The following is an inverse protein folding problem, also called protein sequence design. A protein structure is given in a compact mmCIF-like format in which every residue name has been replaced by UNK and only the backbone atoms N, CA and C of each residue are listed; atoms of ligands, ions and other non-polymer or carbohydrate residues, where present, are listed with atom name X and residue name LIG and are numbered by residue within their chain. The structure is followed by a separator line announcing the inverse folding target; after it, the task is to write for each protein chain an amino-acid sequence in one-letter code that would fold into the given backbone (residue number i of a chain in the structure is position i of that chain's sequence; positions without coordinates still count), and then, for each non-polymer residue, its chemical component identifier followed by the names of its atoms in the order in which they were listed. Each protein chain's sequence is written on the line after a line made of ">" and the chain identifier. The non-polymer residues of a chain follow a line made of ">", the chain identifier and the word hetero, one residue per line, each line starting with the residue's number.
data_IF_811810207085
#
_entry.id   IF_811810207085
#
_cell.length_a   1.000
_cell.length_b   1.000
_cell.length_c   1.000
_cell.angle_alpha   90.00
_cell.angle_beta   90.00
_cell.angle_gamma   90.00
#
_symmetry.space_group_name_H-M   'P 1'
#
loop_
_entity.id
_entity.type
_entity.pdbx_description
1 polymer ?
#
# COMPACT_ATOMS: atom_id res chain seq x y z
N UNK A 1 -21.80 -13.83 -21.72
CA UNK A 1 -20.78 -13.68 -20.57
C UNK A 1 -20.16 -13.76 -19.35
N UNK A 2 -19.14 -14.66 -19.32
CA UNK A 2 -18.68 -15.77 -18.40
C UNK A 2 -17.69 -14.47 -17.56
N UNK A 3 -17.60 -14.65 -15.98
CA UNK A 3 -16.80 -14.42 -14.97
C UNK A 3 -14.96 -14.42 -15.81
N UNK A 4 -15.37 -15.51 -16.17
CA UNK A 4 -13.46 -15.73 -16.53
C UNK A 4 -13.39 -15.17 -17.77
N UNK A 5 -14.14 -15.14 -18.63
CA UNK A 5 -13.92 -13.92 -19.71
C UNK A 5 -13.50 -12.03 -19.33
N UNK A 6 -14.43 -12.14 -18.37
CA UNK A 6 -14.21 -10.56 -17.73
C UNK A 6 -12.55 -10.87 -17.42
N UNK A 7 -12.10 -11.72 -16.38
CA UNK A 7 -11.00 -11.95 -15.82
C UNK A 7 -10.12 -11.62 -16.71
N UNK A 8 -10.05 -12.33 -17.81
CA UNK A 8 -9.29 -12.28 -18.62
C UNK A 8 -8.82 -11.04 -19.50
N UNK A 9 -9.73 -10.46 -19.63
CA UNK A 9 -10.37 -9.07 -20.43
C UNK A 9 -9.33 -8.12 -19.52
N UNK A 10 -9.73 -8.25 -17.81
CA UNK A 10 -9.05 -7.38 -16.89
C UNK A 10 -7.42 -7.36 -16.97
N UNK A 11 -6.84 -8.65 -17.24
CA UNK A 11 -6.09 -9.26 -17.39
C UNK A 11 -4.92 -8.33 -18.59
N UNK A 12 -5.73 -8.62 -19.24
CA UNK A 12 -4.84 -7.51 -20.77
C UNK A 12 -4.81 -6.88 -20.72
N UNK A 13 -6.00 -5.79 -19.98
CA UNK A 13 -6.38 -4.64 -20.07
C UNK A 13 -5.00 -3.89 -19.41
N UNK A 14 -4.79 -4.76 -18.13
CA UNK A 14 -3.87 -3.91 -17.27
C UNK A 14 -1.94 -4.37 -17.48
N UNK A 15 -2.01 -5.89 -18.42
CA UNK A 15 -0.77 -5.13 -19.13
C UNK A 15 -0.38 -5.07 -20.29
N UNK A 16 -1.55 -4.23 -21.26
CA UNK A 16 -1.40 -4.38 -22.46
C UNK A 16 -0.57 -5.11 -23.42
N UNK A 17 -0.61 -6.61 -23.01
CA UNK A 17 0.17 -7.62 -23.62
C UNK A 17 -0.64 -9.02 -23.39
N UNK A 18 -1.20 -9.72 -24.68
CA UNK A 18 -1.87 -10.67 -24.12
C UNK A 18 -0.51 -12.13 -23.87
N UNK A 19 0.62 -11.93 -24.23
CA UNK A 19 1.68 -12.89 -23.15
C UNK A 19 1.49 -13.15 -22.18
N UNK A 20 1.93 -11.67 -21.54
CA UNK A 20 1.98 -11.11 -20.26
C UNK A 20 0.77 -11.53 -19.60
N UNK A 21 -0.45 -11.00 -19.76
CA UNK A 21 -1.62 -11.55 -19.47
C UNK A 21 -1.84 -13.31 -19.08
N UNK A 22 -1.28 -13.69 -20.13
CA UNK A 22 -1.18 -15.33 -19.79
C UNK A 22 -0.19 -15.80 -18.85
N UNK A 23 0.84 -15.36 -19.03
CA UNK A 23 1.70 -15.76 -17.78
C UNK A 23 1.37 -15.30 -16.49
N UNK A 24 0.82 -14.11 -16.27
CA UNK A 24 0.34 -13.73 -14.65
C UNK A 24 -0.78 -14.73 -14.69
N UNK A 25 -1.84 -15.11 -15.58
CA UNK A 25 -2.71 -16.31 -15.18
C UNK A 25 -2.85 -17.72 -15.36
N UNK A 26 -1.14 -17.92 -15.44
CA UNK A 26 -0.96 -18.99 -16.07
C UNK A 26 -1.74 -19.98 -16.56
N UNK A 27 -1.88 -19.31 -17.88
CA UNK A 27 -2.37 -20.08 -18.76
C UNK A 27 -1.56 -20.04 -20.49
N UNK A 28 -2.17 -20.47 -21.47
CA UNK A 28 -1.54 -20.03 -22.68
C UNK A 28 -2.34 -18.76 -23.17
N UNK A 29 -1.49 -18.50 -23.92
CA UNK A 29 -2.02 -16.89 -24.91
C UNK A 29 -3.16 -17.31 -25.43
N UNK A 30 -3.13 -18.38 -26.52
CA UNK A 30 -3.89 -18.69 -27.57
C UNK A 30 -5.28 -18.89 -26.74
N UNK A 31 -5.53 -19.37 -25.31
CA UNK A 31 -6.63 -19.51 -24.43
C UNK A 31 -7.40 -17.95 -24.07
N UNK A 32 -6.58 -16.96 -23.88
CA UNK A 32 -6.67 -16.05 -23.38
C UNK A 32 -7.72 -15.18 -24.53
N UNK A 33 -6.62 -15.17 -26.07
CA UNK A 33 -6.67 -14.64 -26.98
C UNK A 33 -8.20 -14.91 -27.45
N UNK A 34 -8.79 -15.73 -27.49
CA UNK A 34 -9.98 -16.60 -27.74
C UNK A 34 -10.90 -16.47 -26.79
N UNK A 35 -10.74 -16.29 -25.49
CA UNK A 35 -11.98 -15.87 -25.14
C UNK A 35 -12.55 -14.17 -24.42
N UNK A 36 -11.22 -13.60 -25.10
CA UNK A 36 -11.57 -12.01 -25.50
C UNK A 36 -12.13 -11.94 -27.14
N UNK A 37 -11.77 -12.81 -27.67
CA UNK A 37 -12.37 -12.90 -28.96
C UNK A 37 -14.16 -13.53 -28.63
N UNK A 38 -14.13 -13.98 -28.09
CA UNK A 38 -15.66 -14.50 -27.94
C UNK A 38 -16.33 -13.54 -26.79
N UNK A 39 -15.56 -13.03 -26.26
CA UNK A 39 -16.13 -11.52 -25.18
C UNK A 39 -16.57 -10.65 -26.37
N UNK A 40 -15.64 -10.30 -26.77
CA UNK A 40 -15.91 -9.02 -28.03
C UNK A 40 -17.06 -9.31 -29.06
N UNK A 41 -17.21 -10.83 -29.43
CA UNK A 41 -18.66 -11.17 -30.17
C UNK A 41 -19.79 -11.55 -29.35
N UNK A 42 -19.89 -11.45 -28.26
CA UNK A 42 -21.07 -11.52 -27.56
C UNK A 42 -21.70 -10.23 -27.10
N UNK A 43 -20.67 -9.04 -26.76
CA UNK A 43 -20.87 -7.95 -26.51
C UNK A 43 -21.01 -7.11 -27.97
N UNK A 44 -20.74 -7.94 -29.38
CA UNK A 44 -20.90 -6.60 -30.38
C UNK A 44 -19.93 -5.43 -30.49
N UNK A 45 -18.75 -5.50 -30.07
CA UNK A 45 -17.62 -4.59 -29.97
C UNK A 45 -16.93 -5.02 -29.86
N UNK A 46 -15.29 -4.50 -30.78
CA UNK A 46 -14.05 -4.78 -30.29
C UNK A 46 -13.38 -4.02 -28.85
N UNK A 47 -12.77 -4.14 -28.28
CA UNK A 47 -12.54 -4.26 -26.61
C UNK A 47 -11.26 -3.62 -26.85
N UNK A 48 -10.58 -4.37 -27.13
CA UNK A 48 -8.87 -4.27 -27.94
C UNK A 48 -8.32 -3.78 -29.50
N UNK A 49 -7.84 -2.98 -29.70
CA UNK A 49 -7.03 -2.54 -30.82
C UNK A 49 -5.86 -3.29 -30.74
N UNK A 50 -5.75 -4.13 -31.96
CA UNK A 50 -4.75 -5.00 -31.94
C UNK A 50 -4.03 -5.04 -33.05
N UNK A 51 -3.01 -3.55 -33.30
CA UNK A 51 -2.62 -2.78 -34.15
C UNK A 51 -1.33 -3.74 -34.03
N UNK A 52 -0.31 -3.96 -34.88
CA UNK A 52 0.98 -5.49 -34.89
C UNK A 52 2.09 -4.38 -34.42
N UNK A 53 1.74 -3.32 -33.68
CA UNK A 53 2.95 -2.65 -32.80
C UNK A 53 2.68 -2.60 -31.07
N UNK A 54 1.26 -2.32 -31.05
CA UNK A 54 0.64 -2.28 -29.23
C UNK A 54 -0.79 -2.78 -29.32
N UNK A 55 -1.01 -3.33 -28.25
CA UNK A 55 -2.54 -3.34 -27.59
C UNK A 55 -2.45 -2.36 -27.14
N UNK A 56 -3.86 -2.25 -27.72
CA UNK A 56 -4.68 -0.70 -26.20
C UNK A 56 -6.26 -1.36 -26.41
N UNK A 57 -7.02 -0.50 -25.26
CA UNK A 57 -8.11 0.02 -25.31
C UNK A 57 -8.60 0.51 -26.11
N UNK A 58 -9.96 -0.29 -27.10
CA UNK A 58 -10.65 0.78 -27.67
C UNK A 58 -11.83 1.55 -26.57
N UNK A 59 -12.63 2.16 -27.18
CA UNK A 59 -13.49 3.58 -26.11
C UNK A 59 -14.41 2.69 -25.87
N UNK A 60 -14.98 1.08 -26.29
CA UNK A 60 -15.70 0.32 -25.89
C UNK A 60 -15.10 -0.42 -24.69
N UNK A 61 -13.75 -0.74 -24.63
CA UNK A 61 -13.14 -1.22 -23.65
C UNK A 61 -12.52 -0.73 -22.34
N UNK A 62 -12.50 0.54 -22.67
CA UNK A 62 -12.20 1.73 -21.84
C UNK A 62 -13.21 1.88 -20.57
N UNK A 63 -14.76 1.55 -21.48
CA UNK A 63 -15.86 2.13 -20.81
C UNK A 63 -16.48 0.57 -19.82
N UNK A 64 -15.79 -0.63 -20.30
CA UNK A 64 -15.75 -1.72 -19.90
C UNK A 64 -15.37 -2.29 -18.68
N UNK A 65 -13.83 -1.49 -18.76
CA UNK A 65 -12.76 -2.00 -17.47
C UNK A 65 -13.30 -1.56 -15.93
N UNK A 66 -14.04 -0.97 -15.95
CA UNK A 66 -14.79 -0.32 -14.42
C UNK A 66 -15.66 -1.17 -14.49
N UNK A 67 -16.63 -1.50 -15.03
CA UNK A 67 -17.81 -2.31 -15.09
C UNK A 67 -17.50 -3.66 -15.01
N UNK A 68 -16.32 -4.34 -15.51
CA UNK A 68 -15.87 -5.78 -15.48
C UNK A 68 -15.01 -6.20 -13.94
N UNK A 69 -14.49 -4.98 -13.72
CA UNK A 69 -13.67 -4.62 -12.41
C UNK A 69 -15.05 -4.86 -10.95
N UNK A 70 -16.05 -4.44 -11.10
CA UNK A 70 -17.42 -4.41 -10.39
C UNK A 70 -17.69 -5.67 -10.52
N UNK A 71 -17.92 -5.95 -11.51
CA UNK A 71 -18.76 -7.41 -11.75
C UNK A 71 -17.68 -8.72 -10.91
N UNK A 72 -16.63 -8.78 -10.90
CA UNK A 72 -15.42 -9.78 -10.39
C UNK A 72 -15.71 -9.75 -9.04
N UNK A 73 -15.21 -8.37 -8.73
CA UNK A 73 -15.61 -7.72 -7.02
C UNK A 73 -16.48 -8.34 -6.62
N UNK A 74 -17.52 -8.23 -6.98
CA UNK A 74 -19.02 -8.87 -7.01
C UNK A 74 -19.00 -10.16 -6.76
N UNK A 75 -18.61 -11.04 -7.45
CA UNK A 75 -18.46 -12.91 -7.90
C UNK A 75 -17.98 -12.80 -6.49
N UNK A 76 -16.65 -12.16 -6.39
CA UNK A 76 -15.60 -12.65 -5.16
C UNK A 76 -16.19 -12.08 -3.81
N UNK A 77 -16.94 -11.36 -3.90
CA UNK A 77 -17.69 -11.21 -2.36
C UNK A 77 -18.88 -12.61 -2.63
N UNK A 78 -19.21 -12.64 -3.54
CA UNK A 78 -20.56 -13.36 -3.51
C UNK A 78 -19.53 -15.05 -2.31
N UNK A 79 -18.73 -14.98 -3.21
CA UNK A 79 -17.77 -16.61 -2.91
C UNK A 79 -17.20 -15.75 -1.42
N UNK A 80 -16.81 -15.33 -0.72
CA UNK A 80 -16.17 -14.96 0.42
C UNK A 80 -17.65 -15.10 1.25
N UNK A 81 -18.47 -14.19 0.93
CA UNK A 81 -19.69 -14.05 1.97
C UNK A 81 -20.38 -15.66 2.15
N UNK A 82 -20.39 -16.54 1.78
CA UNK A 82 -20.41 -18.09 2.12
C UNK A 82 -19.58 -18.41 2.52
N UNK A 83 -17.97 -18.04 2.29
CA UNK A 83 -16.98 -18.71 3.45
C UNK A 83 -16.82 -17.82 4.85
N UNK A 84 -17.12 -17.01 4.90
CA UNK A 84 -16.99 -16.28 6.28
C UNK A 84 -17.40 -17.17 7.60
N UNK A 85 -16.52 -17.69 8.03
CA UNK A 85 -15.92 -17.39 9.35
C UNK A 85 -15.58 -16.27 9.42
N UNK A 86 -16.57 -16.00 10.69
CA UNK A 86 -16.41 -14.44 11.18
C UNK A 86 -15.72 -13.66 11.76
N UNK A 87 -14.38 -13.47 10.85
CA UNK A 87 -13.43 -13.14 10.75
C UNK A 87 -13.20 -11.36 10.17
N UNK A 88 -12.23 -10.66 10.77
CA UNK A 88 -12.13 -9.59 10.07
C UNK A 88 -11.05 -9.67 9.58
N UNK A 89 -10.54 -9.37 8.05
CA UNK A 89 -9.96 -9.35 6.87
C UNK A 89 -9.17 -8.20 7.31
N UNK A 90 -8.14 -7.78 7.55
CA UNK A 90 -7.32 -6.33 7.71
C UNK A 90 -5.76 -6.34 7.17
N UNK A 91 -5.69 -5.59 6.17
CA UNK A 91 -4.64 -4.88 5.64
C UNK A 91 -3.41 -4.25 6.04
N UNK A 92 -2.32 -4.32 6.30
CA UNK A 92 -1.63 -3.74 7.43
C UNK A 92 -0.37 -3.70 6.32
N UNK A 93 0.59 -3.14 6.90
CA UNK A 93 2.44 -3.33 6.43
C UNK A 93 3.29 -3.60 7.69
N UNK A 94 4.34 -3.51 7.66
CA UNK A 94 5.48 -4.02 8.60
C UNK A 94 5.89 -2.46 9.23
N UNK A 95 5.19 -1.66 8.47
CA UNK A 95 5.59 -0.14 9.29
C UNK A 95 4.40 0.40 10.44
N UNK A 96 3.62 -0.48 10.75
CA UNK A 96 2.71 -0.52 11.95
C UNK A 96 3.21 0.02 13.21
N UNK A 97 4.14 -1.35 13.57
CA UNK A 97 4.93 -1.41 14.75
C UNK A 97 4.06 -1.11 15.81
N UNK A 98 4.28 -0.74 16.98
CA UNK A 98 3.57 -0.69 18.23
C UNK A 98 1.93 -0.14 18.07
N UNK A 99 1.46 0.67 17.06
CA UNK A 99 0.17 0.89 16.74
C UNK A 99 -0.66 -0.52 16.55
N UNK A 100 0.07 -1.13 15.64
CA UNK A 100 -0.86 -2.34 15.28
C UNK A 100 -1.41 -3.19 16.36
N UNK A 101 0.05 -3.36 17.79
CA UNK A 101 -0.18 -4.38 18.53
C UNK A 101 -1.17 -3.58 19.79
N UNK A 102 -1.32 -2.43 19.31
CA UNK A 102 -2.37 -1.63 20.49
C UNK A 102 -3.74 -1.71 20.13
N UNK A 103 -3.87 -1.11 18.90
CA UNK A 103 -5.08 -1.66 18.01
C UNK A 103 -5.66 -3.12 17.64
N UNK A 104 -4.68 -3.93 17.74
CA UNK A 104 -5.24 -5.54 18.00
C UNK A 104 -5.72 -5.53 19.07
N UNK A 105 -5.01 -5.44 20.25
CA UNK A 105 -5.23 -5.71 21.53
C UNK A 105 -6.83 -4.91 22.07
N UNK A 106 -6.86 -3.96 22.10
CA UNK A 106 -8.15 -2.75 22.61
C UNK A 106 -9.33 -3.42 21.66
N UNK A 107 -8.67 -4.13 19.83
CA UNK A 107 -10.08 -4.77 19.04
C UNK A 107 -10.61 -5.84 19.94
N UNK A 108 -9.55 -6.63 20.32
CA UNK A 108 -9.95 -8.24 21.24
C UNK A 108 -10.76 -7.88 22.24
N UNK A 109 -10.55 -7.20 22.94
CA UNK A 109 -11.03 -6.93 24.22
C UNK A 109 -12.60 -6.31 23.95
N UNK A 110 -13.02 -5.64 22.32
CA UNK A 110 -14.02 -5.43 22.12
C UNK A 110 -15.12 -6.41 21.83
N UNK A 111 -14.52 -7.41 21.00
CA UNK A 111 -14.80 -8.34 20.18
C UNK A 111 -14.06 -9.76 20.33
N UNK A 112 -14.27 -10.11 21.16
CA UNK A 112 -13.14 -11.21 21.61
C UNK A 112 -13.51 -12.42 20.44
N UNK A 113 -14.49 -12.61 20.24
CA UNK A 113 -14.81 -13.68 19.22
C UNK A 113 -14.81 -13.52 17.90
N UNK A 114 -14.09 -12.39 17.36
CA UNK A 114 -13.86 -11.97 16.25
C UNK A 114 -12.40 -12.73 15.96
N UNK A 115 -12.26 -13.52 15.14
CA UNK A 115 -10.77 -13.61 14.32
C UNK A 115 -10.11 -12.27 13.52
N UNK A 116 -8.96 -12.18 13.90
CA UNK A 116 -8.42 -10.59 13.10
C UNK A 116 -7.45 -11.83 12.16
N UNK A 117 -7.84 -11.48 11.13
CA UNK A 117 -6.45 -12.03 9.83
C UNK A 117 -5.77 -11.05 9.03
N UNK A 118 -4.51 -10.83 9.73
CA UNK A 118 -3.57 -9.86 9.05
C UNK A 118 -2.95 -10.25 7.42
N UNK A 119 -3.42 -9.15 7.12
CA UNK A 119 -2.69 -9.34 5.44
C UNK A 119 -1.75 -8.07 4.62
N UNK A 120 -0.42 -8.52 5.11
CA UNK A 120 0.47 -7.53 4.75
C UNK A 120 0.93 -7.38 3.39
N UNK A 121 0.97 -6.48 2.75
CA UNK A 121 0.84 -5.98 1.34
C UNK A 121 1.09 -4.61 0.95
N UNK A 122 1.70 -4.37 -0.31
CA UNK A 122 2.24 -2.90 -0.99
C UNK A 122 0.73 -1.92 -0.63
N UNK A 123 0.65 -0.68 -0.34
CA UNK A 123 -0.69 -0.12 -0.13
C UNK A 123 -1.87 0.30 -1.25
N UNK A 124 -0.60 0.14 -2.48
CA UNK A 124 -1.63 0.06 -3.77
C UNK A 124 -3.07 -1.32 -3.51
N UNK A 125 -2.04 -2.14 -3.82
CA UNK A 125 -2.82 -3.93 -3.51
C UNK A 125 -3.58 -3.62 -2.50
N UNK A 126 -3.65 -3.33 -1.35
CA UNK A 126 -4.60 -3.04 -0.22
C UNK A 126 -5.76 -2.55 -0.30
N UNK A 127 -5.69 -1.10 -0.97
CA UNK A 127 -6.74 -0.21 -1.74
C UNK A 127 -7.69 -1.19 -2.59
N UNK A 128 -6.77 -1.79 -3.73
CA UNK A 128 -7.66 -2.65 -4.46
C UNK A 128 -8.07 -3.55 -4.09
N UNK A 129 -7.97 -4.41 -2.95
CA UNK A 129 -8.77 -5.20 -2.22
C UNK A 129 -9.40 -5.15 -1.37
N UNK A 130 -9.61 -3.96 -1.22
CA UNK A 130 -10.72 -3.02 -0.21
C UNK A 130 -11.45 -2.81 -1.31
N UNK A 131 -11.44 -2.14 -2.47
CA UNK A 131 -12.63 -1.87 -3.55
C UNK A 131 -13.10 -2.81 -3.79
N UNK A 132 -12.35 -4.17 -4.07
CA UNK A 132 -12.63 -5.40 -4.32
C UNK A 132 -13.76 -6.21 -3.00
N UNK A 133 -13.38 -5.61 -1.98
CA UNK A 133 -14.06 -6.90 -0.93
C UNK A 133 -13.71 -7.39 -0.42
N UNK A 134 -11.87 -8.28 -0.61
CA UNK A 134 -11.13 -8.99 -0.51
C UNK A 134 -10.63 -8.63 0.92
N UNK A 135 -10.65 -7.67 1.24
CA UNK A 135 -9.92 -6.58 2.95
C UNK A 135 -10.98 -6.33 3.43
N UNK A 136 -11.77 -6.24 4.57
CA UNK A 136 -12.47 -4.98 5.45
C UNK A 136 -12.46 -4.12 5.58
N UNK A 137 -11.30 -3.70 6.27
CA UNK A 137 -10.10 -2.37 6.09
C UNK A 137 -8.91 -2.96 5.28
N UNK A 138 -8.37 -1.76 5.23
CA UNK A 138 -6.69 -1.47 5.49
C UNK A 138 -6.22 -0.14 6.04
N UNK A 139 -4.96 -0.17 6.78
CA UNK A 139 -4.39 0.83 7.56
C UNK A 139 -3.49 1.51 5.99
N UNK A 140 -2.99 2.36 5.88
CA UNK A 140 -2.35 3.41 4.57
C UNK A 140 -2.42 4.70 5.12
N UNK A 141 -1.27 5.04 4.82
CA UNK A 141 -0.19 6.68 5.19
C UNK A 141 -0.57 7.62 3.50
N UNK A 142 -1.01 8.59 3.98
CA UNK A 142 -1.22 9.96 3.09
C UNK A 142 -1.41 8.82 1.49
N UNK A 143 -2.28 8.16 1.19
CA UNK A 143 -2.75 7.37 -0.08
C UNK A 143 -3.33 7.89 -0.41
N UNK A 144 -3.98 8.24 -1.35
CA UNK A 144 -4.51 8.44 -2.07
C UNK A 144 -5.89 7.38 -3.01
N UNK A 145 -7.19 7.42 -2.45
CA UNK A 145 -7.83 6.39 -2.47
C UNK A 145 -8.53 5.69 -4.00
N UNK A 146 -8.35 4.80 -4.29
CA UNK A 146 -9.51 4.57 -5.58
C UNK A 146 -10.92 4.74 -5.70
N UNK A 147 -11.86 4.91 -6.40
CA UNK A 147 -12.74 5.07 -6.51
C UNK A 147 -13.59 4.01 -5.99
N UNK A 148 -14.42 4.48 -5.20
CA UNK A 148 -15.30 3.15 -3.92
C UNK A 148 -14.50 2.63 -2.69
N UNK A 149 -13.33 3.41 -2.35
CA UNK A 149 -12.71 3.37 -1.19
C UNK A 149 -12.77 5.08 -0.30
N UNK A 150 -13.05 5.06 0.62
CA UNK A 150 -12.83 6.16 1.67
C UNK A 150 -11.79 5.94 2.38
N UNK A 151 -10.69 6.70 2.93
CA UNK A 151 -9.75 6.49 3.87
C UNK A 151 -10.32 7.76 5.01
N UNK A 152 -10.54 6.93 6.33
CA UNK A 152 -10.76 7.72 7.76
C UNK A 152 -9.56 8.17 8.38
N UNK A 153 -9.12 9.43 8.64
CA UNK A 153 -7.69 9.63 9.22
C UNK A 153 -7.60 9.02 10.19
N UNK A 154 -6.73 8.47 11.17
CA UNK A 154 -6.46 8.25 12.38
C UNK A 154 -5.49 8.99 13.07
N UNK A 155 -4.51 8.91 13.13
CA UNK A 155 -3.26 9.56 13.86
C UNK A 155 -1.91 10.18 12.85
N UNK A 156 -1.60 11.25 13.10
CA UNK A 156 -0.09 11.34 12.44
C UNK A 156 0.79 10.29 13.09
N UNK A 157 1.77 9.85 12.06
CA UNK A 157 2.79 9.22 12.10
C UNK A 157 4.27 9.68 11.78
N UNK A 158 4.96 10.03 13.10
CA UNK A 158 5.91 10.82 12.55
C UNK A 158 7.25 10.02 12.57
N UNK A 159 8.04 10.31 11.49
CA UNK A 159 9.39 10.40 10.99
C UNK A 159 10.67 10.50 11.99
N UNK A 160 11.51 9.31 12.20
CA UNK A 160 12.45 9.50 12.66
C UNK A 160 14.05 9.20 11.70
N UNK A 161 15.19 9.97 11.70
CA UNK A 161 16.53 9.61 10.84
C UNK A 161 16.74 8.68 11.81
N UNK A 162 17.36 7.81 10.93
CA UNK A 162 17.68 6.44 10.89
C UNK A 162 19.05 6.83 10.65
N UNK A 163 20.02 6.47 11.47
CA UNK A 163 21.76 6.95 11.62
C UNK A 163 22.82 5.95 11.49
N UNK A 164 23.67 5.57 11.50
CA UNK A 164 24.57 4.91 12.33
C UNK A 164 25.23 5.15 13.89
N UNK A 165 24.97 4.31 14.77
CA UNK A 165 25.07 4.41 15.97
C UNK A 165 26.18 5.43 16.15
N UNK A 166 27.36 5.33 15.84
CA UNK A 166 28.65 6.05 15.94
C UNK A 166 28.72 7.77 15.19
N UNK A 167 27.57 7.64 14.83
CA UNK A 167 27.69 9.35 14.06
C UNK A 167 27.03 10.15 14.88
N UNK A 168 28.38 11.43 14.79
CA UNK A 168 27.54 12.94 15.95
C UNK A 168 26.42 12.96 16.21
N UNK A 169 25.63 12.72 15.09
CA UNK A 169 23.89 13.52 15.41
C UNK A 169 23.50 12.39 15.82
N UNK A 170 23.70 11.17 16.03
CA UNK A 170 23.39 10.36 16.79
C UNK A 170 22.90 9.99 18.38
N UNK A 171 23.65 11.01 18.71
CA UNK A 171 24.31 11.25 19.94
C UNK A 171 23.43 12.54 20.20
N UNK A 172 21.86 13.54 19.18
CA UNK A 172 21.58 14.33 19.61
C UNK A 172 20.13 14.09 20.09
N UNK A 173 19.22 14.90 20.65
CA UNK A 173 17.65 14.53 21.21
C UNK A 173 16.85 15.01 19.59
N UNK A 174 17.29 15.68 19.41
CA UNK A 174 16.43 15.94 17.48
C UNK A 174 17.90 16.76 16.99
N UNK A 175 17.08 16.25 15.32
CA UNK A 175 18.14 16.85 14.51
C UNK A 175 17.63 17.98 13.49
N UNK A 176 17.75 18.62 12.18
CA UNK A 176 17.14 19.49 11.16
C UNK A 176 17.78 18.40 10.17
N UNK A 177 16.61 18.59 9.48
CA UNK A 177 17.06 18.07 8.01
C UNK A 177 18.15 18.61 7.19
N UNK A 178 18.68 19.61 6.93
CA UNK A 178 19.39 20.49 6.81
C UNK A 178 21.03 19.65 7.46
N UNK A 179 21.03 19.26 8.59
CA UNK A 179 22.46 18.90 9.05
C UNK A 179 22.69 17.48 8.66
N UNK A 180 21.93 16.72 7.95
CA UNK A 180 22.26 15.77 6.73
C UNK A 180 22.23 15.83 5.52
N UNK A 181 22.82 16.92 4.83
CA UNK A 181 22.81 17.51 2.96
C UNK A 181 23.84 16.65 3.11
N UNK A 182 25.09 16.24 3.98
CA UNK A 182 26.12 15.57 3.32
C UNK A 182 26.18 13.81 3.59
N UNK A 183 25.33 13.48 3.61
CA UNK A 183 24.86 12.16 3.69
C UNK A 183 24.15 11.68 2.84
N UNK A 184 24.42 10.54 1.94
CA UNK A 184 23.50 9.75 1.04
C UNK A 184 22.23 9.14 2.33
N UNK A 185 21.42 9.57 0.97
CA UNK A 185 20.02 9.15 1.55
C UNK A 185 19.29 7.44 0.83
N UNK A 186 19.01 6.87 1.98
CA UNK A 186 18.71 5.48 1.31
C UNK A 186 17.30 5.68 1.15
N UNK A 187 16.73 5.82 0.23
CA UNK A 187 15.14 5.73 0.36
C UNK A 187 14.26 4.32 -0.46
N UNK A 188 12.90 3.89 -0.22
CA UNK A 188 12.44 2.65 -1.24
C UNK A 188 12.15 3.70 -2.00
N UNK A 189 11.89 2.58 -3.46
CA UNK A 189 11.56 3.32 -4.47
C UNK A 189 10.45 3.93 -4.83
N UNK A 190 10.24 5.46 -5.43
CA UNK A 190 8.79 5.95 -5.13
C UNK A 190 7.57 5.18 -5.63
N UNK A 191 7.70 4.51 -6.10
CA UNK A 191 6.74 3.14 -6.80
C UNK A 191 6.20 2.48 -6.35
N UNK A 192 6.96 2.18 -4.85
CA UNK A 192 6.31 1.51 -3.73
C UNK A 192 5.63 2.22 -2.47
N UNK A 193 6.39 3.52 -2.33
CA UNK A 193 5.52 5.05 -1.27
C UNK A 193 5.89 6.07 -2.00
N UNK A 194 5.22 6.50 -2.79
CA UNK A 194 5.69 7.84 -3.36
C UNK A 194 4.77 8.68 -2.31
N UNK A 195 4.23 9.21 -1.17
CA UNK A 195 3.77 9.58 -0.01
C UNK A 195 5.16 10.21 0.59
N UNK A 196 6.03 8.72 0.96
CA UNK A 196 7.27 9.08 1.96
C UNK A 196 8.05 9.65 1.10
N UNK A 197 8.68 9.45 -0.24
CA UNK A 197 9.38 9.80 -0.87
C UNK A 197 9.17 10.91 -1.02
N UNK A 198 8.36 11.72 -1.49
CA UNK A 198 7.84 13.29 -1.77
C UNK A 198 7.89 13.77 -0.93
N UNK A 199 7.12 13.28 0.26
CA UNK A 199 7.40 14.15 1.80
C UNK A 199 9.32 14.31 2.20
N UNK A 200 9.73 13.46 1.87
CA UNK A 200 11.19 13.40 2.37
C UNK A 200 12.54 13.70 1.73
N UNK A 201 12.38 13.95 -0.19
CA UNK A 201 13.20 14.54 -0.48
C UNK A 201 12.57 15.88 -0.98
N UNK A 202 11.09 16.44 -0.80
CA UNK A 202 10.57 17.55 -0.20
C UNK A 202 11.25 18.59 0.66
N UNK A 203 11.28 17.42 1.91
CA UNK A 203 11.72 18.16 2.67
C UNK A 203 12.92 18.85 2.90
N UNK A 204 14.33 18.08 2.12
CA UNK A 204 15.17 18.36 1.81
C UNK A 204 15.72 19.35 0.80
N UNK A 205 14.97 19.60 -0.13
CA UNK A 205 15.07 20.84 -1.13
C UNK A 205 14.36 21.55 0.07
N UNK A 206 13.44 21.72 0.85
CA UNK A 206 13.22 22.94 1.61
C UNK A 206 14.19 23.41 2.53
N UNK A 207 15.47 22.71 3.08
CA UNK A 207 15.88 22.31 3.82
C UNK A 207 17.44 23.32 2.64
N UNK A 208 16.99 23.27 1.68
CA UNK A 208 18.59 23.69 0.52
C UNK A 208 19.50 22.95 0.24
N UNK A 209 19.26 21.92 0.28
CA UNK A 209 20.14 20.47 -0.59
C UNK A 209 19.14 19.78 -1.62
N UNK A 210 19.38 18.94 -2.34
CA UNK A 210 19.25 17.96 -3.02
C UNK A 210 19.87 16.75 -2.38
N UNK A 211 19.20 15.62 -2.31
CA UNK A 211 19.90 14.95 -1.37
C UNK A 211 20.45 13.85 -2.26
N UNK A 212 21.66 13.01 -1.91
CA UNK A 212 22.49 12.30 -2.37
C UNK A 212 22.13 11.17 -2.61
N UNK A 213 21.52 10.35 -3.63
CA UNK A 213 21.04 8.79 -3.71
C UNK A 213 22.08 8.30 -2.70
N UNK A 214 21.64 7.23 -1.96
CA UNK A 214 22.24 6.43 -0.91
C UNK A 214 21.94 4.55 -1.97
N UNK A 215 22.48 4.00 -1.17
CA UNK A 215 22.12 2.19 -2.03
C UNK A 215 20.51 2.11 -2.27
N UNK A 216 20.10 1.86 -3.38
CA UNK A 216 18.44 1.51 -3.72
C UNK A 216 18.56 0.35 -3.52
N UNK A 217 17.48 -0.39 -2.85
CA UNK A 217 16.47 -1.98 -3.04
C UNK A 217 17.00 -2.47 -1.52
N UNK A 218 15.92 -3.51 -1.42
CA UNK A 218 15.61 -4.30 -0.61
C UNK A 218 14.83 -3.89 0.29
N UNK A 219 14.71 -4.68 1.65
CA UNK A 219 13.79 -4.37 2.53
C UNK A 219 14.32 -2.95 3.60
N UNK A 220 13.40 -2.44 4.54
CA UNK A 220 14.10 -2.10 5.99
C UNK A 220 15.16 -2.33 6.45
N UNK A 221 15.28 -3.99 6.74
CA UNK A 221 15.81 -4.29 7.58
C UNK A 221 17.24 -4.80 6.90
N UNK A 222 17.56 -4.77 5.25
CA UNK A 222 18.43 -4.91 4.65
C UNK A 222 19.22 -3.33 4.42
N UNK A 223 18.52 -2.14 4.56
CA UNK A 223 18.44 -1.05 4.69
C UNK A 223 19.46 -0.68 6.14
N UNK A 224 18.78 -0.94 7.06
CA UNK A 224 19.39 -1.05 8.29
C UNK A 224 20.75 -1.54 8.52
N UNK A 225 20.38 -2.68 8.07
CA UNK A 225 21.92 -3.41 8.05
C UNK A 225 22.96 -2.59 7.77
N UNK A 226 22.88 -1.98 6.37
CA UNK A 226 23.76 -1.18 5.73
C UNK A 226 24.15 0.33 6.23
N UNK A 227 23.30 0.66 7.03
CA UNK A 227 23.38 1.97 7.27
C UNK A 227 24.39 1.67 8.93
N UNK A 228 23.97 0.68 9.47
CA UNK A 228 25.20 -0.06 10.73
C UNK A 228 26.41 0.16 10.08
N UNK A 229 26.97 0.10 9.29
CA UNK A 229 28.39 -0.13 8.30
C UNK A 229 28.70 1.05 7.62
N UNK A 230 27.98 1.81 7.27
CA UNK A 230 28.36 3.08 6.41
C UNK A 230 27.89 4.46 6.44
N UNK A 231 28.30 5.55 6.54
CA UNK A 231 28.09 7.36 6.52
C UNK A 231 27.05 7.18 5.80
N UNK A 232 25.18 6.92 5.77
CA UNK A 232 24.52 7.01 5.15
C UNK A 232 23.07 7.22 6.24
N UNK A 233 21.91 7.95 5.92
CA UNK A 233 20.61 8.18 6.29
C UNK A 233 18.98 7.31 5.63
N UNK A 234 18.55 6.67 6.24
CA UNK A 234 16.98 6.84 6.09
C UNK A 234 16.18 6.93 7.00
N UNK A 235 14.63 7.04 6.66
CA UNK A 235 13.67 7.69 7.67
C UNK A 235 12.87 6.53 8.02
N UNK A 236 12.31 6.07 9.25
CA UNK A 236 11.61 5.24 9.69
C UNK A 236 10.48 6.03 10.54
N UNK A 237 9.56 5.29 10.39
CA UNK A 237 8.36 5.89 11.58
C UNK A 237 8.73 5.98 12.99
N UNK A 238 8.38 6.44 13.73
CA UNK A 238 8.50 6.31 15.26
C UNK A 238 8.02 5.00 15.64
N UNK A 239 7.08 4.48 15.74
CA UNK A 239 5.83 3.79 16.11
C UNK A 239 6.67 2.66 15.70
N UNK A 240 7.69 2.47 14.85
CA UNK A 240 7.96 1.38 14.10
C UNK A 240 9.81 1.08 14.70
N UNK A 241 10.26 2.23 14.00
CA UNK A 241 11.64 2.94 15.44
C UNK A 241 11.37 1.71 17.05
N UNK A 242 10.26 2.11 17.57
CA UNK A 242 10.35 1.69 18.79
C UNK A 242 10.81 0.26 19.11
N UNK A 243 10.15 -0.62 18.12
CA UNK A 243 10.29 -1.94 17.89
C UNK A 243 11.21 -2.77 17.26
N UNK A 244 12.07 -1.84 16.45
CA UNK A 244 13.41 -2.53 16.20
C UNK A 244 14.11 -2.65 16.70
N UNK A 245 14.89 -3.76 16.38
CA UNK A 245 16.61 -3.79 17.40
C UNK A 245 17.70 -4.13 16.53
N UNK A 246 17.96 -2.16 16.43
CA UNK A 246 19.00 -2.47 15.55
C UNK A 246 20.07 -1.82 16.39
N UNK A 247 21.65 -2.45 17.34
CA UNK A 247 22.21 -2.36 17.60
C UNK A 247 22.96 -1.14 17.17
N UNK A 248 23.35 -0.80 15.85
CA UNK A 248 24.43 -0.29 14.98
C UNK A 248 23.95 0.81 14.46
N UNK A 249 22.45 0.89 14.81
CA UNK A 249 21.74 2.13 13.93
C UNK A 249 20.87 2.91 15.38
N UNK A 250 20.72 4.42 15.32
CA UNK A 250 20.03 5.49 16.15
C UNK A 250 19.12 6.12 15.55
N UNK A 251 18.13 6.43 16.56
CA UNK A 251 17.16 6.94 15.26
C UNK A 251 16.81 8.37 16.38
N UNK A 252 16.98 9.38 15.25
CA UNK A 252 16.77 10.69 16.26
C UNK A 252 15.48 11.24 15.55
N UNK A 253 14.92 11.74 16.18
CA UNK A 253 13.44 12.76 16.11
C UNK A 253 13.93 13.67 15.27
N UNK A 254 13.39 14.32 14.15
CA UNK A 254 13.42 15.80 13.27
C UNK A 254 12.58 16.79 14.43
N UNK A 255 13.93 18.26 14.79
CA UNK A 255 13.10 19.16 15.44
C UNK A 255 11.89 19.61 14.66
N UNK A 256 10.70 20.29 15.51
CA UNK A 256 9.57 20.88 14.80
C UNK A 256 9.64 21.51 14.07
N UNK A 257 8.93 21.66 12.93
CA UNK A 257 7.06 20.54 13.12
C UNK A 257 7.53 19.38 12.15
N UNK A 258 9.00 18.68 12.08
CA UNK A 258 9.11 17.31 12.18
C UNK A 258 8.19 17.15 10.33
N UNK A 259 8.99 15.53 10.54
CA UNK A 259 7.99 14.74 9.67
C UNK A 259 7.03 13.99 9.74
N UNK A 260 5.86 14.17 9.30
CA UNK A 260 4.93 13.07 10.07
C UNK A 260 3.95 12.86 8.31
N UNK A 261 3.57 11.54 8.47
CA UNK A 261 2.49 11.29 7.88
C UNK A 261 1.71 10.98 7.92
N UNK A 262 0.00 10.89 7.74
CA UNK A 262 -1.05 10.45 8.61
C UNK A 262 -1.55 8.94 8.12
N UNK A 263 -1.94 8.45 9.13
CA UNK A 263 -1.99 7.35 9.07
C UNK A 263 -3.36 6.65 8.88
N UNK A 264 -4.35 6.08 7.94
CA UNK A 264 -6.08 6.26 7.89
C UNK A 264 -5.97 4.89 7.53
N UNK A 265 -7.43 4.68 7.52
CA UNK A 265 -8.02 3.53 7.35
C UNK A 265 -8.68 3.35 6.07
N UNK A 266 -8.27 2.67 5.18
CA UNK A 266 -9.00 2.38 4.19
C UNK A 266 -10.18 1.74 4.29
N UNK A 267 -11.72 1.86 3.95
CA UNK A 267 -12.97 1.34 4.27
C UNK A 267 -13.35 1.25 3.22
N UNK A 268 -14.55 0.67 2.21
CA UNK A 268 -15.18 0.81 1.05
C UNK A 268 -16.60 1.99 0.98
N UNK A 269 -16.44 2.46 0.52
CA UNK A 269 -17.62 3.51 0.55
C UNK A 269 -18.84 3.30 0.55
N UNK A 270 -19.02 1.93 -0.21
CA UNK A 270 -20.38 1.10 -0.57
C UNK A 270 -20.62 0.29 0.44
N UNK A 271 -20.03 -0.53 1.11
CA UNK A 271 -20.34 -1.22 2.51
C UNK A 271 -19.74 -0.93 4.01
N UNK A 272 -20.24 -0.84 4.74
CA UNK A 272 -19.32 -0.60 6.09
C UNK A 272 -18.93 -1.78 6.50
N UNK A 273 -17.27 -1.80 6.94
CA UNK A 273 -16.69 -3.11 6.78
C UNK A 273 -17.41 -3.50 8.29
N UNK A 274 -17.49 -4.69 8.44
CA UNK A 274 -17.86 -5.53 10.17
C UNK A 274 -17.31 -5.39 10.67
N UNK A 275 -17.87 -4.35 12.04
CA UNK A 275 -16.86 -4.37 13.25
C UNK A 275 -16.22 -2.95 12.95
N UNK A 276 -16.21 -2.62 12.07
CA UNK A 276 -15.79 -0.86 11.90
C UNK A 276 -15.84 0.30 12.92
N UNK A 277 -16.63 0.13 13.52
CA UNK A 277 -17.27 1.11 14.47
C UNK A 277 -16.21 0.46 15.55
N UNK A 278 -15.98 -0.66 16.02
CA UNK A 278 -15.39 -1.38 17.08
C UNK A 278 -13.82 -1.05 16.58
N UNK A 279 -13.14 -1.47 15.34
CA UNK A 279 -12.28 -1.17 14.96
C UNK A 279 -11.93 0.25 15.06
N UNK A 280 -12.13 1.22 14.61
CA UNK A 280 -12.21 2.33 15.16
C UNK A 280 -12.08 3.34 16.29
N UNK A 281 -13.24 2.60 17.26
CA UNK A 281 -12.52 3.02 18.59
C UNK A 281 -11.36 2.18 19.23
N UNK A 282 -10.65 1.06 18.55
CA UNK A 282 -9.89 0.67 18.71
C UNK A 282 -8.26 1.34 18.38
N UNK A 283 -8.69 1.71 17.52
CA UNK A 283 -7.79 2.75 16.97
C UNK A 283 -7.44 4.31 17.46
N UNK A 284 -8.52 4.41 18.44
CA UNK A 284 -8.63 5.82 19.37
C UNK A 284 -9.32 6.87 18.10
N UNK A 285 -10.17 6.51 17.52
CA UNK A 285 -10.80 7.49 16.99
C UNK A 285 -12.67 7.74 17.06
N UNK A 286 -12.78 8.77 18.06
CA UNK A 286 -13.70 9.01 18.35
C UNK A 286 -15.10 10.16 17.20
N UNK A 287 -15.35 9.34 17.26
CA UNK A 287 -16.80 10.83 16.33
C UNK A 287 -16.93 11.86 16.64
N UNK A 288 -16.37 12.77 16.69
CA UNK A 288 -16.66 14.44 17.21
C UNK A 288 -18.10 14.67 16.38
#
# INVERSE_FOLDING_TARGET
>A
MELRQLNYFVAVAEELHFGRAAERLHIVQSAVSQQIQRLERELGAELFDRSPRRVRLTGAGERLLPEARAVLAAAERARTSVAATAGLRLGTSTGLGAHLDRVLAAFAERVPDVAVELVSLPAGERLERVAAGRLDAAFVRSAEPPPGVRVLPLWPDPLVAALPAGHPLAARDEIDVAELAGLPLALTPRATNPALVDLVVGACHAAGFEPVPGPAGGSLHDTLAVIGTRPLWTVVYASHARVLHTPRVSYVPFRAPGLALVTGLAVSAARPARHLEELLLACGHHES
#
